data_IF_672536106409
#
_entry.id   IF_672536106409
#
_cell.length_a   1.000
_cell.length_b   1.000
_cell.length_c   1.000
_cell.angle_alpha   90.00
_cell.angle_beta   90.00
_cell.angle_gamma   90.00
#
_symmetry.space_group_name_H-M   'P 1'
#
loop_
_entity.id
_entity.type
_entity.pdbx_description
1 polymer ?
#
# COMPACT_ATOMS: atom_id res chain seq x y z
N UNK A 1 -60.36 39.31 15.84
CA UNK A 1 -60.22 38.59 16.94
C UNK A 1 -60.28 37.16 16.49
N UNK A 2 -58.62 36.88 17.19
CA UNK A 2 -58.38 35.27 17.17
C UNK A 2 -58.13 34.33 15.87
N UNK A 3 -57.31 33.60 15.70
CA UNK A 3 -56.18 33.21 16.45
C UNK A 3 -55.00 32.55 14.81
N UNK A 4 -54.21 32.90 15.30
CA UNK A 4 -52.84 32.22 14.50
C UNK A 4 -52.18 31.30 15.10
N UNK A 5 -52.15 30.70 14.04
CA UNK A 5 -51.18 29.28 14.25
C UNK A 5 -51.09 29.00 12.22
N UNK A 6 -49.80 29.55 11.66
CA UNK A 6 -48.25 28.57 11.73
C UNK A 6 -48.63 26.89 11.31
N UNK A 7 -47.57 27.20 10.33
CA UNK A 7 -46.73 26.82 9.83
C UNK A 7 -46.21 26.53 9.12
N UNK A 8 -45.15 27.27 8.09
CA UNK A 8 -45.24 27.22 6.76
C UNK A 8 -43.53 26.21 7.27
N UNK A 9 -43.28 24.64 6.52
CA UNK A 9 -42.23 24.29 6.39
C UNK A 9 -41.93 23.71 5.24
N UNK A 10 -41.31 24.90 4.02
CA UNK A 10 -40.74 24.44 3.14
C UNK A 10 -39.05 23.53 3.47
N UNK A 11 -39.23 22.49 3.13
CA UNK A 11 -37.22 22.06 3.10
C UNK A 11 -36.78 21.31 1.64
N UNK A 12 -36.51 22.07 1.07
CA UNK A 12 -35.69 21.95 -0.64
C UNK A 12 -34.87 20.99 0.21
N UNK A 13 -35.04 19.87 -0.33
CA UNK A 13 -33.68 18.63 -0.36
C UNK A 13 -32.11 18.96 -1.41
N UNK A 14 -31.80 19.68 -0.54
CA UNK A 14 -30.40 20.04 -1.07
C UNK A 14 -29.55 18.99 -1.30
N UNK A 15 -29.39 18.09 -2.42
CA UNK A 15 -28.50 17.50 -2.39
C UNK A 15 -26.90 17.72 -2.34
N UNK A 16 -26.75 17.86 -0.97
CA UNK A 16 -25.29 18.02 -0.82
C UNK A 16 -24.88 17.03 -0.20
N UNK A 17 -24.02 15.85 -1.00
CA UNK A 17 -22.75 15.22 -0.55
C UNK A 17 -21.98 14.50 -1.89
N UNK A 18 -21.22 15.42 -2.09
CA UNK A 18 -20.04 15.10 -3.21
C UNK A 18 -19.40 16.39 -2.43
N UNK A 19 -19.04 15.48 -0.73
CA UNK A 19 -17.64 15.67 0.01
C UNK A 19 -16.78 14.37 0.39
N UNK A 20 -16.49 14.54 -0.96
CA UNK A 20 -15.23 13.27 -1.41
C UNK A 20 -14.50 13.88 -1.99
N UNK A 21 -12.86 13.69 -1.59
CA UNK A 21 -11.66 13.94 -1.62
C UNK A 21 -11.10 15.81 -1.53
N UNK A 22 -11.24 16.19 -0.31
CA UNK A 22 -10.40 16.98 -0.08
C UNK A 22 -9.19 16.17 0.78
N UNK A 23 -8.53 15.59 -0.27
CA UNK A 23 -7.27 15.36 0.17
C UNK A 23 -6.57 16.22 -0.07
N UNK A 24 -6.58 17.27 0.77
CA UNK A 24 -5.21 18.77 1.05
C UNK A 24 -4.33 18.02 0.04
N UNK A 25 -3.91 19.24 -0.59
CA UNK A 25 -2.78 19.46 -1.37
C UNK A 25 -1.77 19.10 -0.78
N UNK A 26 -1.45 19.04 0.75
CA UNK A 26 -0.29 18.27 1.29
C UNK A 26 0.43 16.99 1.09
N UNK A 27 -0.35 15.96 0.46
CA UNK A 27 -0.32 14.89 -0.12
C UNK A 27 0.58 14.85 -1.08
N UNK A 28 0.46 15.24 -2.27
CA UNK A 28 0.52 15.38 -3.55
C UNK A 28 2.66 15.70 -3.50
N UNK A 29 3.05 16.56 -2.13
CA UNK A 29 4.41 17.05 -2.46
C UNK A 29 5.33 16.39 -1.92
N UNK A 30 4.73 14.98 -1.10
CA UNK A 30 5.14 14.16 0.02
C UNK A 30 6.25 13.54 -1.12
N UNK A 31 7.38 13.41 -0.57
CA UNK A 31 8.69 12.45 -1.35
C UNK A 31 8.95 11.86 -0.31
N UNK A 32 9.36 10.36 -0.70
CA UNK A 32 10.25 8.99 -0.36
C UNK A 32 11.34 8.86 -1.03
N UNK A 33 12.47 8.61 -0.23
CA UNK A 33 13.82 8.03 -0.45
C UNK A 33 13.31 7.07 -0.54
N UNK A 34 12.87 5.86 -1.64
CA UNK A 34 12.62 4.72 -1.59
C UNK A 34 14.07 3.68 -1.23
N UNK A 35 15.25 4.15 -1.63
CA UNK A 35 16.51 3.57 -1.72
C UNK A 35 16.78 3.15 -0.22
N UNK A 36 16.47 4.41 0.63
CA UNK A 36 16.73 4.82 1.80
C UNK A 36 16.46 3.98 2.59
N UNK A 37 14.83 3.83 2.66
CA UNK A 37 13.97 2.88 3.23
C UNK A 37 14.24 1.81 2.95
N UNK A 38 14.49 1.18 1.55
CA UNK A 38 14.82 -0.18 1.45
C UNK A 38 16.04 -0.43 1.50
N UNK A 39 17.29 0.03 2.20
CA UNK A 39 18.32 -0.24 2.64
C UNK A 39 18.36 -0.36 4.10
N UNK A 40 16.96 0.46 4.78
CA UNK A 40 17.39 0.20 6.29
C UNK A 40 16.65 -0.79 6.30
N UNK A 41 15.38 -1.11 5.55
CA UNK A 41 14.58 -2.43 5.77
C UNK A 41 15.40 -3.68 5.42
N UNK A 42 16.77 -4.09 4.95
CA UNK A 42 17.44 -4.99 4.39
C UNK A 42 18.27 -5.03 5.45
N UNK A 43 18.67 -3.78 6.00
CA UNK A 43 19.66 -4.06 7.21
C UNK A 43 18.79 -4.18 8.49
N UNK A 44 17.53 -3.77 8.82
CA UNK A 44 17.23 -4.02 10.66
C UNK A 44 16.33 -4.89 10.42
N UNK A 45 15.59 -5.69 9.37
CA UNK A 45 15.05 -7.06 8.95
C UNK A 45 15.69 -8.13 9.02
N UNK A 46 16.11 -9.34 9.80
CA UNK A 46 16.78 -10.45 9.21
C UNK A 46 15.94 -11.45 8.81
N UNK A 47 15.64 -11.02 7.04
CA UNK A 47 15.23 -11.98 6.18
C UNK A 47 15.94 -13.52 6.64
N UNK A 48 14.88 -14.38 6.07
CA UNK A 48 15.37 -15.25 5.49
C UNK A 48 16.31 -15.74 4.43
N UNK A 49 15.93 -15.36 3.85
CA UNK A 49 16.21 -15.19 2.30
C UNK A 49 17.21 -13.89 1.79
N UNK A 50 17.78 -14.16 0.90
CA UNK A 50 19.12 -13.20 0.92
C UNK A 50 17.84 -11.82 -0.38
N UNK A 51 18.04 -11.42 -0.10
CA UNK A 51 16.88 -10.27 -0.78
C UNK A 51 17.53 -9.77 -1.97
N UNK A 52 17.52 -9.53 -3.39
CA UNK A 52 17.78 -9.22 -4.43
C UNK A 52 17.15 -7.98 -5.49
N UNK A 53 17.64 -7.26 -5.33
CA UNK A 53 16.59 -6.30 -6.56
C UNK A 53 16.27 -7.10 -7.63
N UNK A 54 15.36 -6.89 -7.80
CA UNK A 54 14.28 -7.50 -9.33
C UNK A 54 13.43 -6.26 -9.81
N UNK A 55 13.00 -6.64 -10.85
CA UNK A 55 11.97 -5.59 -11.90
C UNK A 55 10.60 -6.32 -11.32
N UNK A 56 10.35 -4.83 -11.14
CA UNK A 56 8.98 -4.94 -10.70
C UNK A 56 7.68 -6.22 -11.70
N UNK A 57 8.00 -5.86 -12.86
CA UNK A 57 6.99 -6.80 -13.59
C UNK A 57 7.33 -7.94 -13.51
N UNK A 58 8.28 -8.62 -12.97
CA UNK A 58 8.71 -10.13 -13.04
C UNK A 58 7.91 -10.73 -11.62
N UNK A 59 7.58 -9.79 -10.59
CA UNK A 59 6.65 -10.01 -9.54
C UNK A 59 4.87 -9.62 -9.51
N UNK A 60 5.07 -8.38 -10.04
CA UNK A 60 3.56 -8.25 -10.49
C UNK A 60 3.43 -8.73 -11.72
N UNK A 61 1.87 -9.40 -12.39
CA UNK A 61 1.97 -10.39 -13.59
C UNK A 61 0.45 -9.32 -13.55
N UNK A 62 0.74 -8.50 -14.72
CA UNK A 62 -0.38 -7.81 -15.10
C UNK A 62 -0.21 -6.09 -15.03
N UNK A 63 1.00 -5.71 -14.18
CA UNK A 63 1.69 -4.38 -13.92
C UNK A 63 1.24 -3.51 -14.95
N UNK A 64 0.65 -2.53 -15.02
CA UNK A 64 0.25 -1.17 -15.88
C UNK A 64 1.02 -0.30 -15.41
N UNK A 65 2.57 -0.67 -16.36
CA UNK A 65 3.35 0.18 -16.72
C UNK A 65 3.07 1.92 -16.48
N UNK A 66 1.98 2.52 -17.36
CA UNK A 66 1.55 4.16 -17.24
C UNK A 66 0.81 4.60 -16.06
N UNK A 67 0.69 2.84 -14.55
CA UNK A 67 0.40 3.60 -13.24
C UNK A 67 1.56 4.06 -12.65
N UNK A 68 2.50 3.50 -12.80
CA UNK A 68 4.05 3.85 -12.20
C UNK A 68 4.61 4.53 -12.44
N UNK A 69 4.97 5.81 -11.49
CA UNK A 69 6.08 6.81 -12.06
C UNK A 69 7.44 6.04 -11.63
N UNK A 70 7.87 5.45 -10.55
CA UNK A 70 9.34 4.72 -10.10
C UNK A 70 8.67 3.55 -9.12
N UNK A 71 9.61 2.52 -9.66
CA UNK A 71 9.08 1.23 -8.05
C UNK A 71 10.73 0.84 -8.01
N UNK A 72 10.82 -0.02 -6.58
CA UNK A 72 12.50 -0.33 -6.12
C UNK A 72 11.89 -1.61 -5.52
N UNK A 73 12.34 -2.79 -6.03
CA UNK A 73 11.36 -3.90 -5.39
C UNK A 73 12.34 -5.27 -5.43
N UNK A 74 12.62 -5.53 -3.96
CA UNK A 74 13.43 -7.03 -3.63
C UNK A 74 13.19 -7.97 -3.42
N UNK A 75 13.58 -9.09 -3.74
CA UNK A 75 12.47 -10.62 -3.53
C UNK A 75 14.22 -11.33 -3.45
N UNK A 76 13.81 -12.61 -2.30
CA UNK A 76 14.08 -13.30 -1.99
C UNK A 76 14.32 -14.88 -3.65
N UNK A 77 15.30 -15.84 -3.32
CA UNK A 77 15.31 -16.59 -4.39
C UNK A 77 14.22 -17.49 -5.19
N UNK A 78 13.72 -17.26 -4.26
CA UNK A 78 11.83 -18.14 -3.93
C UNK A 78 11.51 -19.02 -3.04
N UNK A 79 12.85 -19.22 -2.40
CA UNK A 79 12.23 -20.20 -1.41
C UNK A 79 11.43 -19.80 0.20
N UNK A 80 11.59 -18.22 0.30
CA UNK A 80 10.18 -17.88 1.01
C UNK A 80 9.69 -16.66 0.23
N UNK A 81 8.34 -15.86 0.61
CA UNK A 81 7.87 -14.95 0.09
C UNK A 81 8.40 -13.68 0.49
N UNK A 82 9.65 -13.75 1.17
CA UNK A 82 9.69 -12.53 1.43
C UNK A 82 10.17 -11.64 0.23
N UNK A 83 9.32 -10.34 0.40
CA UNK A 83 9.87 -9.05 -0.24
C UNK A 83 9.66 -7.82 0.19
N UNK A 84 10.53 -6.79 -0.38
CA UNK A 84 10.12 -5.63 -0.80
C UNK A 84 10.02 -4.79 -1.71
N UNK A 85 8.51 -3.91 -1.59
CA UNK A 85 8.10 -3.53 -2.78
C UNK A 85 7.34 -1.46 -2.13
N UNK A 86 8.16 -1.28 -3.02
CA UNK A 86 8.35 0.39 -2.90
C UNK A 86 7.88 0.75 -4.56
N UNK A 87 6.29 1.34 -4.55
CA UNK A 87 6.07 2.30 -5.62
C UNK A 87 5.69 3.80 -5.14
N UNK A 88 6.19 4.56 -6.78
CA UNK A 88 5.08 5.49 -6.54
C UNK A 88 4.52 5.76 -7.87
N UNK A 89 2.98 5.85 -8.12
CA UNK A 89 2.10 6.29 -8.50
C UNK A 89 2.46 7.23 -9.48
N UNK A 90 1.66 7.08 -10.68
CA UNK A 90 1.98 8.08 -11.79
C UNK A 90 1.05 8.79 -11.50
N UNK A 91 -0.13 8.88 -10.82
CA UNK A 91 -0.80 10.14 -9.98
C UNK A 91 -1.76 9.47 -8.81
N UNK A 92 -2.48 10.44 -8.15
CA UNK A 92 -2.66 10.14 -7.41
C UNK A 92 -4.03 9.13 -7.41
N UNK A 93 -4.79 9.05 -8.41
CA UNK A 93 -5.77 8.11 -8.98
C UNK A 93 -5.46 6.56 -8.83
N UNK A 94 -4.00 6.40 -9.42
CA UNK A 94 -3.31 5.24 -9.45
C UNK A 94 -2.79 4.65 -8.69
N UNK A 95 -3.07 5.32 -6.86
CA UNK A 95 -2.74 4.63 -5.78
C UNK A 95 -3.66 3.47 -5.42
N UNK A 96 -4.72 3.65 -5.44
CA UNK A 96 -5.42 2.28 -4.77
C UNK A 96 -5.30 1.40 -5.77
N UNK A 97 -5.38 1.71 -7.35
CA UNK A 97 -5.08 0.55 -8.11
C UNK A 97 -3.61 -0.54 -7.60
N UNK A 98 -2.60 0.48 -7.20
CA UNK A 98 -1.57 -0.20 -7.30
C UNK A 98 -1.32 -1.32 -5.88
N UNK A 99 -2.36 -0.78 -4.82
CA UNK A 99 -2.35 -1.01 -3.74
C UNK A 99 -3.11 -2.51 -3.59
N UNK A 100 -3.94 -2.39 -4.50
CA UNK A 100 -5.05 -3.44 -5.08
C UNK A 100 -4.47 -5.02 -5.61
N UNK A 101 -3.37 -4.04 -6.58
CA UNK A 101 -2.61 -5.12 -7.28
C UNK A 101 -1.53 -5.69 -6.06
N UNK A 102 -1.25 -5.44 -5.21
CA UNK A 102 -0.40 -5.48 -4.04
C UNK A 102 -1.02 -7.02 -3.51
N UNK A 103 -2.59 -6.48 -2.76
CA UNK A 103 -3.60 -7.36 -1.72
C UNK A 103 -3.73 -8.53 -2.52
N UNK A 104 -4.00 -8.42 -3.87
CA UNK A 104 -4.32 -9.43 -4.83
C UNK A 104 -2.66 -10.64 -4.67
N UNK A 105 -1.68 -10.06 -5.10
CA UNK A 105 -0.24 -11.06 -5.28
C UNK A 105 -0.47 -11.56 -3.92
N UNK A 106 -0.52 -10.74 -2.87
CA UNK A 106 -0.57 -11.27 -1.18
C UNK A 106 -0.95 -12.37 -1.18
N UNK A 107 -2.27 -11.97 -1.56
CA UNK A 107 -3.32 -13.11 -1.33
C UNK A 107 -2.96 -14.80 -2.24
N UNK A 108 -2.42 -14.05 -3.42
CA UNK A 108 -2.13 -15.63 -4.36
C UNK A 108 -0.77 -15.95 -3.89
N UNK A 109 -0.12 -15.28 -3.20
CA UNK A 109 1.25 -15.77 -2.40
C UNK A 109 0.81 -17.02 -1.22
N UNK A 110 -0.71 -16.26 -0.56
CA UNK A 110 -1.11 -17.23 0.62
C UNK A 110 -1.64 -18.61 0.48
N UNK A 111 -2.32 -18.73 -1.04
CA UNK A 111 -3.06 -19.63 -1.47
C UNK A 111 -2.01 -20.79 -1.83
N UNK A 112 -0.83 -20.06 -2.47
CA UNK A 112 0.47 -20.79 -3.03
C UNK A 112 1.05 -21.60 -1.92
N UNK A 113 1.53 -20.93 -1.29
CA UNK A 113 2.55 -21.25 0.24
C UNK A 113 1.58 -21.94 0.92
N UNK A 114 0.59 -21.92 1.16
CA UNK A 114 -0.69 -23.03 2.16
C UNK A 114 -0.07 -24.31 1.33
N UNK A 115 0.07 -24.87 0.04
CA UNK A 115 0.13 -25.85 -0.24
C UNK A 115 1.39 -26.71 -0.46
N UNK A 116 2.44 -25.54 -0.18
CA UNK A 116 4.63 -26.56 -0.02
C UNK A 116 5.08 -25.45 0.59
N UNK A 117 4.67 -24.94 1.34
CA UNK A 117 5.57 -23.99 2.39
C UNK A 117 4.44 -23.31 3.79
N UNK A 118 3.63 -23.90 3.94
CA UNK A 118 2.67 -23.31 4.92
C UNK A 118 2.89 -22.54 5.93
N UNK A 119 4.34 -23.41 6.83
CA UNK A 119 5.20 -21.99 7.65
C UNK A 119 5.35 -20.65 7.42
N UNK A 120 5.37 -20.18 5.90
CA UNK A 120 4.98 -19.20 5.61
C UNK A 120 3.96 -18.37 5.52
N UNK A 121 2.89 -18.99 5.64
CA UNK A 121 1.83 -18.09 5.31
C UNK A 121 1.78 -16.87 6.52
N UNK A 122 1.93 -17.20 7.50
CA UNK A 122 2.24 -16.17 8.50
C UNK A 122 2.72 -14.95 8.36
N UNK A 123 3.89 -14.95 7.67
CA UNK A 123 4.53 -13.58 7.09
C UNK A 123 3.92 -12.84 6.11
N UNK A 124 3.23 -13.38 5.17
CA UNK A 124 2.12 -13.22 4.41
C UNK A 124 0.64 -12.31 4.81
N UNK A 125 0.65 -12.64 6.24
CA UNK A 125 -0.74 -12.54 6.81
C UNK A 125 -0.42 -11.32 7.69
N UNK A 126 0.66 -11.18 8.21
CA UNK A 126 1.30 -10.16 8.61
C UNK A 126 2.22 -9.16 7.61
N UNK A 127 1.66 -9.11 6.55
CA UNK A 127 2.71 -7.97 5.28
C UNK A 127 2.12 -6.98 5.65
N UNK A 128 3.05 -5.83 5.86
CA UNK A 128 3.03 -4.49 5.86
C UNK A 128 2.94 -3.95 4.75
N UNK A 129 1.59 -3.24 4.70
CA UNK A 129 1.03 -2.34 3.23
C UNK A 129 0.57 -1.11 3.84
N UNK A 130 1.14 -0.11 3.13
CA UNK A 130 1.14 1.03 4.02
C UNK A 130 1.18 2.26 2.27
N UNK A 131 0.50 3.00 2.62
CA UNK A 131 0.24 4.34 1.38
C UNK A 131 0.24 5.58 2.02
N UNK A 132 1.17 6.37 1.61
CA UNK A 132 1.29 8.05 1.68
C UNK A 132 1.61 8.59 0.62
N UNK A 133 0.94 9.73 0.60
CA UNK A 133 0.60 10.43 -1.16
C UNK A 133 0.65 9.92 -2.98
N UNK A 134 1.80 9.59 -3.14
CA UNK A 134 1.47 9.11 -4.66
C UNK A 134 2.05 7.42 -4.20
N UNK A 135 2.73 7.33 -2.84
CA UNK A 135 3.58 6.05 -2.42
C UNK A 135 2.88 4.85 -2.49
N UNK A 136 2.95 3.69 -2.04
CA UNK A 136 2.54 2.34 -1.86
C UNK A 136 3.93 1.08 -1.40
N UNK A 137 3.70 1.05 -0.16
CA UNK A 137 5.15 0.36 0.09
C UNK A 137 4.90 -0.95 0.71
N UNK A 138 5.37 -2.04 0.43
CA UNK A 138 4.72 -3.52 1.05
C UNK A 138 6.25 -3.71 1.59
N UNK A 139 5.93 -5.05 2.18
CA UNK A 139 6.82 -5.77 3.07
C UNK A 139 6.68 -6.98 3.78
N UNK A 140 7.15 -7.99 2.96
CA UNK A 140 6.95 -9.34 3.84
C UNK A 140 8.24 -9.58 4.41
N UNK A 141 8.30 -9.93 5.66
CA UNK A 141 9.87 -10.73 6.33
C UNK A 141 8.94 -11.13 7.62
N UNK A 142 9.93 -11.96 8.11
CA UNK A 142 9.96 -12.33 9.71
C UNK A 142 9.72 -11.28 11.07
N UNK A 143 9.84 -10.45 10.81
CA UNK A 143 9.32 -9.32 11.80
C UNK A 143 8.38 -8.07 11.01
N UNK A 144 7.53 -8.16 10.81
CA UNK A 144 6.29 -6.95 10.35
C UNK A 144 6.12 -6.30 11.44
N UNK A 145 6.38 -6.10 12.86
CA UNK A 145 6.01 -4.75 13.72
C UNK A 145 7.04 -3.93 13.71
N UNK A 146 9.05 -4.53 13.55
CA UNK A 146 9.84 -3.76 13.18
C UNK A 146 10.04 -3.17 11.53
N UNK A 147 9.23 -3.93 10.53
CA UNK A 147 9.10 -3.69 9.25
C UNK A 147 7.86 -2.16 9.34
N UNK A 148 7.08 -2.65 10.50
CA UNK A 148 5.81 -0.97 9.81
C UNK A 148 6.44 -0.17 10.51
N UNK A 149 7.34 -0.07 11.35
CA UNK A 149 7.98 1.02 12.19
C UNK A 149 8.72 2.02 11.49
N UNK A 150 9.90 1.18 11.11
CA UNK A 150 10.35 1.67 9.66
C UNK A 150 9.89 2.54 8.64
N UNK A 151 8.71 1.47 8.08
CA UNK A 151 8.09 2.76 7.30
C UNK A 151 7.47 3.64 7.82
N UNK A 152 6.59 3.41 9.03
CA UNK A 152 5.77 4.71 9.65
C UNK A 152 7.11 5.44 9.80
N UNK A 153 8.22 5.21 10.19
CA UNK A 153 9.38 6.41 9.90
C UNK A 153 9.26 7.45 8.86
N UNK A 154 9.11 6.67 7.90
CA UNK A 154 9.32 7.27 6.34
C UNK A 154 8.19 7.96 5.82
N UNK A 155 7.29 7.63 6.58
CA UNK A 155 5.51 7.83 5.97
C UNK A 155 5.18 9.42 6.52
N UNK A 156 5.83 10.03 7.66
CA UNK A 156 5.44 10.82 8.47
C UNK A 156 4.76 12.28 7.88
#
# INVERSE_FOLDING_TARGET
>A
MKKIASLLMALALVFTMAACGDSKDEDKDFTLDQKKLAEELLSEISFEDELSEVDAAMLYTGLDASAVAESLTYSGTGGTPEEIAVFKAASADKVDGLKKMIESRNEELQISYAGYGPEQVPKLKDAVLETKGLYVVYCVGPDASAAKEIINSYLK
#
